data_IF_242157165822
#
_entry.id   IF_242157165822
#
_cell.length_a   1.000
_cell.length_b   1.000
_cell.length_c   1.000
_cell.angle_alpha   90.00
_cell.angle_beta   90.00
_cell.angle_gamma   90.00
#
_symmetry.space_group_name_H-M   'P 1'
#
loop_
_entity.id
_entity.type
_entity.pdbx_description
1 polymer ?
#
# COMPACT_ATOMS: atom_id res chain seq x y z
N UNK A 1 11.65 69.27 57.05
CA UNK A 1 10.69 69.00 55.95
C UNK A 1 10.95 67.61 55.45
N UNK A 2 10.35 66.74 55.32
CA UNK A 2 11.08 65.46 54.74
C UNK A 2 10.21 64.91 53.56
N UNK A 3 10.61 64.67 52.75
CA UNK A 3 9.93 64.31 51.52
C UNK A 3 10.20 62.68 51.04
N UNK A 4 9.37 62.12 51.70
CA UNK A 4 8.97 60.60 51.35
C UNK A 4 9.04 60.26 49.61
N UNK A 5 9.84 59.69 48.95
CA UNK A 5 9.68 58.98 47.55
C UNK A 5 8.83 57.38 47.84
N UNK A 6 7.56 57.67 47.15
CA UNK A 6 7.56 56.21 46.90
C UNK A 6 7.81 55.94 45.97
N UNK A 7 8.09 54.50 46.23
CA UNK A 7 8.73 53.74 44.64
C UNK A 7 8.00 52.82 44.39
N UNK A 8 7.25 52.93 43.23
CA UNK A 8 6.05 52.13 43.11
C UNK A 8 6.69 50.76 41.81
N UNK A 9 6.62 49.49 42.87
CA UNK A 9 7.21 48.32 41.72
C UNK A 9 6.10 47.82 40.98
N UNK A 10 6.59 48.17 40.11
CA UNK A 10 5.77 47.41 38.78
C UNK A 10 5.73 45.83 38.41
N UNK A 11 5.40 45.10 38.95
CA UNK A 11 5.31 43.82 38.95
C UNK A 11 4.54 42.97 37.34
N UNK A 12 5.64 42.90 36.23
CA UNK A 12 5.66 42.37 35.27
C UNK A 12 5.00 40.72 35.42
N UNK A 13 4.15 40.19 35.14
CA UNK A 13 3.78 38.71 34.65
C UNK A 13 3.98 38.12 33.75
N UNK A 14 5.32 37.76 34.02
CA UNK A 14 5.45 37.08 31.97
C UNK A 14 4.40 35.81 31.87
N UNK A 15 3.63 35.81 31.34
CA UNK A 15 3.19 34.07 30.34
C UNK A 15 4.20 33.52 29.66
N UNK A 16 5.00 32.24 30.33
CA UNK A 16 5.52 31.68 29.88
C UNK A 16 4.52 30.63 28.93
N UNK A 17 4.51 30.90 27.60
CA UNK A 17 3.77 29.64 26.69
C UNK A 17 4.83 28.59 27.00
N UNK A 18 4.61 27.43 27.54
CA UNK A 18 4.71 26.51 27.10
C UNK A 18 4.04 25.81 25.70
N UNK A 19 5.62 25.49 24.80
CA UNK A 19 5.51 24.57 23.68
C UNK A 19 4.89 23.00 23.99
N UNK A 20 3.40 23.25 23.06
CA UNK A 20 2.90 21.93 23.36
C UNK A 20 3.68 21.19 22.56
N UNK A 21 4.13 20.22 22.88
CA UNK A 21 4.72 18.73 21.92
C UNK A 21 3.74 17.90 21.73
N UNK A 22 3.11 17.82 20.83
CA UNK A 22 2.45 16.76 20.31
C UNK A 22 3.06 15.49 20.55
N UNK A 23 3.13 14.12 21.40
CA UNK A 23 3.77 12.87 21.53
C UNK A 23 3.64 12.87 19.90
N UNK A 24 5.10 12.34 18.85
CA UNK A 24 5.40 11.93 17.83
C UNK A 24 4.79 10.39 18.13
N UNK A 25 3.97 9.66 17.45
CA UNK A 25 3.03 8.78 18.18
C UNK A 25 4.73 7.50 17.29
N UNK A 26 5.07 6.83 18.30
CA UNK A 26 5.96 5.75 17.55
C UNK A 26 5.03 5.11 16.65
N UNK A 27 6.07 4.74 15.35
CA UNK A 27 5.34 3.84 14.52
C UNK A 27 5.58 2.40 14.68
N UNK A 28 4.63 2.09 16.03
CA UNK A 28 3.99 0.78 16.30
C UNK A 28 3.73 -0.26 14.86
N UNK A 29 3.95 -1.58 15.09
CA UNK A 29 3.69 -2.29 13.87
C UNK A 29 1.92 -2.33 14.33
N UNK A 30 1.41 -1.72 14.01
CA UNK A 30 -0.26 -2.25 14.33
C UNK A 30 -0.49 -3.13 13.36
N UNK A 31 -1.13 -4.30 14.06
CA UNK A 31 -1.94 -5.36 13.00
C UNK A 31 -2.97 -4.52 12.20
N UNK A 32 -3.13 -4.84 11.21
CA UNK A 32 -4.35 -3.67 10.04
C UNK A 32 -5.35 -4.41 10.78
N UNK A 33 -5.91 -2.49 10.74
CA UNK A 33 -7.62 -2.50 11.14
C UNK A 33 -8.64 -3.77 10.27
N UNK A 34 -9.89 -3.93 11.24
CA UNK A 34 -10.63 -4.58 10.53
C UNK A 34 -10.94 -3.69 8.73
N UNK A 35 -11.07 -2.84 9.15
CA UNK A 35 -11.33 -1.54 7.87
C UNK A 35 -10.58 -2.01 6.91
N UNK A 36 -8.67 -2.27 7.18
CA UNK A 36 -7.84 -2.19 6.17
C UNK A 36 -8.20 -3.63 5.28
N UNK A 37 -8.47 -4.65 6.27
CA UNK A 37 -8.39 -6.16 5.63
C UNK A 37 -9.75 -6.29 4.61
N UNK A 38 -11.05 -5.15 4.83
CA UNK A 38 -12.03 -5.28 4.35
C UNK A 38 -11.46 -4.73 3.12
N UNK A 39 -10.82 -3.62 3.21
CA UNK A 39 -10.30 -3.35 1.75
C UNK A 39 -9.62 -4.00 0.61
N UNK A 40 -8.79 -4.43 1.62
CA UNK A 40 -7.69 -5.61 0.36
C UNK A 40 -8.52 -6.49 -0.01
N UNK A 41 -9.68 -7.07 0.40
CA UNK A 41 -10.86 -7.97 0.23
C UNK A 41 -11.52 -7.96 -1.24
N UNK A 42 -12.28 -6.17 -0.91
CA UNK A 42 -12.71 -5.30 -2.03
C UNK A 42 -11.67 -5.14 -3.04
N UNK A 43 -10.22 -4.98 -3.08
CA UNK A 43 -9.31 -4.65 -3.76
C UNK A 43 -9.12 -6.04 -4.83
N UNK A 44 -9.02 -6.62 -3.70
CA UNK A 44 -8.86 -8.25 -4.52
C UNK A 44 -10.26 -8.48 -5.61
N UNK A 45 -11.60 -8.15 -5.53
CA UNK A 45 -12.58 -8.24 -5.72
C UNK A 45 -12.78 -7.90 -7.11
N UNK A 46 -12.76 -6.41 -7.01
CA UNK A 46 -12.35 -5.77 -8.18
C UNK A 46 -11.67 -5.71 -9.20
N UNK A 47 -9.79 -6.21 -8.93
CA UNK A 47 -9.21 -7.15 -9.68
C UNK A 47 -9.66 -8.05 -10.52
N UNK A 48 -10.28 -9.12 -10.04
CA UNK A 48 -10.83 -10.22 -10.30
C UNK A 48 -12.09 -9.87 -11.63
N UNK A 49 -12.39 -8.58 -11.61
CA UNK A 49 -13.80 -7.88 -12.49
C UNK A 49 -12.97 -7.87 -13.61
N UNK A 50 -11.65 -7.16 -13.99
CA UNK A 50 -10.64 -7.05 -14.75
C UNK A 50 -10.44 -7.67 -15.61
N UNK A 51 -10.41 -9.00 -15.30
CA UNK A 51 -9.96 -10.31 -15.96
C UNK A 51 -10.57 -10.16 -17.43
N UNK A 52 -9.86 -10.32 -18.62
CA UNK A 52 -10.28 -10.55 -19.53
C UNK A 52 -9.32 -8.97 -20.18
N UNK A 53 -9.26 -7.97 -19.56
CA UNK A 53 -8.92 -6.72 -19.87
C UNK A 53 -7.53 -6.56 -20.62
N UNK A 54 -7.53 -5.96 -21.69
CA UNK A 54 -6.29 -6.13 -22.23
C UNK A 54 -4.47 -5.55 -21.34
N UNK A 55 -3.81 -6.64 -21.82
CA UNK A 55 -2.21 -5.60 -21.13
C UNK A 55 -2.00 -4.51 -22.01
N UNK A 56 -1.75 -3.28 -20.96
CA UNK A 56 -1.20 -1.89 -21.90
C UNK A 56 -0.45 -1.50 -20.83
N UNK A 57 0.69 -1.43 -21.35
CA UNK A 57 2.18 -0.53 -20.48
C UNK A 57 2.26 0.53 -20.43
N UNK A 58 2.02 1.36 -18.81
CA UNK A 58 1.18 2.50 -18.83
C UNK A 58 -0.12 2.73 -18.45
N UNK A 59 -0.49 1.14 -18.39
CA UNK A 59 -2.33 1.28 -18.40
C UNK A 59 -3.11 1.37 -17.26
N UNK A 60 -3.61 2.10 -16.68
CA UNK A 60 -4.43 2.57 -15.40
C UNK A 60 -5.84 1.96 -15.12
N UNK A 61 -6.46 1.74 -16.54
CA UNK A 61 -7.76 1.36 -16.44
C UNK A 61 -8.35 0.74 -17.11
N UNK A 62 -9.87 0.19 -17.03
CA UNK A 62 -10.15 -0.79 -17.77
C UNK A 62 -9.85 -0.39 -19.54
N UNK A 63 -9.77 0.45 -20.13
CA UNK A 63 -8.94 0.38 -21.65
C UNK A 63 -7.92 -0.50 -21.87
N UNK A 64 -7.17 -0.70 -20.35
CA UNK A 64 -6.20 -1.51 -20.68
C UNK A 64 -4.96 -1.63 -19.28
N UNK A 65 -4.86 -2.46 -18.40
CA UNK A 65 -3.28 -2.36 -17.48
C UNK A 65 -1.98 -2.58 -17.35
N UNK A 66 -1.34 -2.19 -17.15
CA UNK A 66 0.09 -3.37 -16.37
C UNK A 66 -0.05 -3.92 -15.09
N UNK A 67 1.06 -4.65 -14.95
CA UNK A 67 0.73 -4.92 -13.70
C UNK A 67 0.83 -4.21 -12.46
N UNK A 68 1.67 -2.97 -12.19
CA UNK A 68 1.11 -2.15 -11.20
C UNK A 68 -0.51 -1.37 -11.33
N UNK A 69 -0.51 -0.77 -12.62
CA UNK A 69 -1.71 -0.25 -12.71
C UNK A 69 -2.86 -1.42 -12.47
N UNK A 70 -3.08 -2.25 -12.67
CA UNK A 70 -3.74 -3.05 -12.17
C UNK A 70 -4.37 -3.44 -10.79
N UNK A 71 -3.16 -2.94 -10.15
CA UNK A 71 -2.89 -3.29 -8.27
C UNK A 71 -3.60 -1.80 -7.74
N UNK A 72 -2.96 -0.56 -8.53
CA UNK A 72 -3.35 0.89 -8.04
C UNK A 72 -4.75 0.74 -8.43
N UNK A 73 -5.13 0.70 -9.56
CA UNK A 73 -6.32 0.40 -10.09
C UNK A 73 -7.66 0.19 -8.79
N UNK A 74 -7.23 -1.61 -8.62
CA UNK A 74 -8.34 -2.38 -8.21
C UNK A 74 -8.15 -1.40 -6.38
N UNK A 75 -6.99 -1.18 -5.82
CA UNK A 75 -6.96 -0.42 -4.46
C UNK A 75 -7.73 0.93 -4.31
N UNK A 76 -7.52 1.62 -5.18
CA UNK A 76 -8.12 2.87 -5.47
C UNK A 76 -10.13 2.84 -5.53
N UNK A 77 -10.49 1.58 -6.17
CA UNK A 77 -12.00 1.23 -5.96
C UNK A 77 -12.21 0.86 -4.77
N UNK A 78 -11.25 0.06 -4.20
CA UNK A 78 -11.19 0.18 -2.56
C UNK A 78 -10.94 1.19 -1.78
N UNK A 79 -10.67 2.60 -2.44
CA UNK A 79 -10.61 3.66 -1.26
C UNK A 79 -9.03 3.76 -0.43
N UNK A 80 -8.20 2.99 -1.27
CA UNK A 80 -7.28 2.90 -1.15
C UNK A 80 -6.14 3.66 -2.32
N UNK A 81 -5.11 4.38 -1.83
CA UNK A 81 -4.49 5.19 -3.02
C UNK A 81 -3.08 4.46 -2.73
N UNK A 82 -2.33 3.65 -4.12
CA UNK A 82 -1.45 3.37 -4.16
C UNK A 82 -0.47 3.87 -5.59
N UNK A 83 0.60 4.09 -5.26
CA UNK A 83 0.99 5.01 -6.20
C UNK A 83 1.64 3.91 -7.72
N UNK A 84 1.39 4.40 -8.56
CA UNK A 84 1.70 3.86 -10.09
C UNK A 84 3.01 3.03 -10.43
N UNK A 85 4.14 2.20 -9.63
CA UNK A 85 4.82 1.39 -9.49
C UNK A 85 5.24 0.28 -8.97
N UNK A 86 5.74 -1.20 -9.22
CA UNK A 86 5.98 -1.86 -9.07
C UNK A 86 6.82 -1.85 -7.56
N UNK A 87 7.84 -0.71 -7.73
CA UNK A 87 8.42 -0.98 -6.35
C UNK A 87 8.22 0.10 -5.42
N UNK A 88 7.27 0.98 -5.75
CA UNK A 88 6.50 2.19 -4.62
C UNK A 88 6.07 1.36 -3.62
N UNK A 89 4.78 0.42 -4.71
CA UNK A 89 3.66 -0.17 -3.91
C UNK A 89 4.58 -1.47 -2.78
N UNK A 90 5.36 -2.03 -3.64
CA UNK A 90 5.98 -2.57 -2.74
C UNK A 90 6.77 -1.84 -1.11
N UNK A 91 7.72 -0.46 -1.42
CA UNK A 91 7.54 0.37 -0.17
C UNK A 91 6.70 0.86 0.39
N UNK A 92 5.49 0.69 0.00
CA UNK A 92 4.28 1.05 0.44
C UNK A 92 3.59 -0.09 1.84
N UNK A 93 4.32 -0.88 1.55
CA UNK A 93 3.77 -2.78 2.37
C UNK A 93 4.57 -3.15 2.71
N UNK A 94 3.88 -3.86 3.90
CA UNK A 94 4.48 -4.88 4.86
C UNK A 94 4.91 -6.04 4.75
N UNK A 95 5.91 -6.91 4.22
CA UNK A 95 6.35 -8.55 4.23
C UNK A 95 5.13 -9.05 5.10
N UNK A 96 4.43 -10.14 4.33
CA UNK A 96 3.84 -11.00 4.88
C UNK A 96 4.41 -12.92 4.88
N UNK A 97 4.43 -13.80 5.62
CA UNK A 97 4.75 -15.01 4.96
C UNK A 97 3.88 -15.45 4.16
N UNK A 98 4.07 -16.63 3.11
CA UNK A 98 3.32 -17.37 2.49
C UNK A 98 2.34 -17.70 2.69
N UNK A 99 2.67 -18.62 3.76
CA UNK A 99 1.60 -19.42 4.86
C UNK A 99 0.64 -18.54 5.58
N UNK A 100 0.45 -17.25 5.26
CA UNK A 100 -0.14 -15.87 5.95
C UNK A 100 -0.78 -15.30 5.05
N UNK A 101 -0.75 -15.93 3.51
CA UNK A 101 -1.56 -15.12 2.93
C UNK A 101 -3.28 -15.41 2.67
N UNK A 102 -3.59 -13.92 3.07
CA UNK A 102 -5.24 -13.59 2.44
C UNK A 102 -5.37 -12.74 1.18
N UNK A 103 -7.19 -12.52 1.10
CA UNK A 103 -7.66 -12.03 -0.10
C UNK A 103 -6.65 -10.44 0.14
N UNK A 104 -6.53 -10.07 -1.36
CA UNK A 104 -6.04 -8.33 -1.42
C UNK A 104 -4.39 -8.60 -0.86
N UNK A 105 -3.36 -9.37 -0.28
CA UNK A 105 -2.06 -9.18 -0.29
C UNK A 105 -1.39 -8.71 -1.54
N UNK A 106 -0.49 -8.50 -2.09
CA UNK A 106 0.26 -8.53 -3.13
C UNK A 106 1.50 -9.66 -3.31
N UNK A 107 1.54 -9.97 -4.25
CA UNK A 107 2.55 -10.84 -4.61
C UNK A 107 3.79 -10.18 -5.80
N UNK A 108 4.72 -10.17 -5.42
CA UNK A 108 5.99 -9.69 -6.11
C UNK A 108 6.42 -10.91 -7.01
N UNK A 109 7.35 -10.84 -7.71
CA UNK A 109 7.65 -12.34 -8.69
C UNK A 109 9.17 -10.92 -9.29
N UNK A 110 10.27 -12.19 -9.90
CA UNK A 110 11.09 -11.94 -10.97
C UNK A 110 10.84 -11.95 -12.15
N UNK A 111 10.53 -10.85 -12.96
CA UNK A 111 10.06 -10.96 -14.41
C UNK A 111 11.08 -10.11 -15.15
N UNK A 112 11.30 -10.36 -16.62
CA UNK A 112 12.17 -9.64 -17.77
C UNK A 112 13.61 -9.61 -16.93
N UNK A 113 14.52 -10.42 -16.02
CA UNK A 113 15.60 -9.51 -15.33
C UNK A 113 15.53 -8.94 -14.43
N UNK A 114 14.15 -8.37 -14.51
CA UNK A 114 13.84 -7.24 -12.76
C UNK A 114 13.43 -8.09 -11.43
N UNK A 115 14.42 -8.01 -10.85
CA UNK A 115 14.12 -7.98 -9.34
C UNK A 115 12.85 -7.65 -8.96
N UNK A 116 11.60 -8.49 -8.41
CA UNK A 116 10.45 -7.60 -8.43
C UNK A 116 9.89 -7.03 -9.09
N UNK A 117 10.08 -7.01 -10.28
CA UNK A 117 9.85 -6.79 -11.89
C UNK A 117 8.11 -6.15 -11.97
N UNK A 118 7.42 -7.64 -11.42
CA UNK A 118 6.07 -7.99 -11.62
C UNK A 118 5.38 -7.66 -10.32
N UNK A 119 3.97 -7.93 -10.39
CA UNK A 119 2.89 -7.84 -9.24
C UNK A 119 1.56 -8.11 -9.45
N UNK A 120 0.89 -8.69 -8.45
CA UNK A 120 -0.49 -8.87 -8.49
C UNK A 120 -0.72 -9.18 -7.52
N UNK A 121 -2.27 -9.42 -7.19
CA UNK A 121 -3.16 -9.54 -6.49
C UNK A 121 -3.62 -10.90 -6.02
N UNK A 122 -3.21 -11.03 -4.80
CA UNK A 122 -3.88 -12.21 -4.36
C UNK A 122 -5.13 -12.60 -3.77
N UNK A 123 -5.69 -13.61 -4.58
CA UNK A 123 -7.37 -13.98 -4.68
C UNK A 123 -8.13 -14.49 -3.50
N UNK A 124 -7.03 -16.05 -2.81
CA UNK A 124 -7.65 -16.75 -2.04
C UNK A 124 -7.21 -18.01 -3.09
N UNK A 125 -7.18 -19.46 -2.20
CA UNK A 125 -7.18 -20.50 -3.18
C UNK A 125 -5.77 -21.06 -3.91
N UNK A 126 -4.88 -20.16 -3.69
CA UNK A 126 -3.85 -20.19 -3.91
C UNK A 126 -3.48 -19.64 -5.46
N UNK A 127 -4.47 -18.86 -5.63
CA UNK A 127 -4.56 -17.97 -6.96
C UNK A 127 -4.52 -16.26 -6.45
N UNK A 128 -4.10 -16.18 -7.84
CA UNK A 128 -3.71 -14.29 -7.85
C UNK A 128 -4.35 -13.60 -9.52
N UNK A 129 -4.94 -12.45 -9.23
CA UNK A 129 -4.96 -11.65 -10.72
C UNK A 129 -3.93 -10.70 -10.87
N UNK A 130 -3.38 -10.92 -12.07
CA UNK A 130 -2.44 -10.10 -12.53
C UNK A 130 -2.79 -9.66 -14.25
N UNK A 131 -2.20 -8.75 -14.30
CA UNK A 131 -1.75 -8.08 -15.75
C UNK A 131 -0.37 -8.56 -16.26
N UNK A 132 -0.18 -9.73 -17.14
CA UNK A 132 1.07 -10.43 -16.96
C UNK A 132 2.12 -9.64 -18.16
N UNK A 133 1.97 -9.44 -19.57
CA UNK A 133 2.39 -8.74 -20.20
C UNK A 133 1.95 -8.55 -21.58
N UNK A 134 2.55 -7.86 -22.60
CA UNK A 134 2.20 -6.94 -23.75
C UNK A 134 1.55 -8.57 -24.50
N UNK A 135 0.54 -8.16 -25.28
CA UNK A 135 -0.34 -9.02 -26.02
C UNK A 135 -1.15 -10.26 -25.08
N UNK A 136 -1.24 -10.00 -24.29
CA UNK A 136 -2.12 -10.62 -23.30
C UNK A 136 -3.20 -9.96 -22.56
N UNK A 137 -4.18 -10.33 -21.83
CA UNK A 137 -4.98 -10.22 -20.71
C UNK A 137 -4.67 -10.20 -19.30
N UNK A 138 -5.72 -9.37 -18.68
CA UNK A 138 -5.69 -9.55 -17.22
C UNK A 138 -6.28 -10.93 -17.25
N UNK A 139 -5.77 -12.00 -15.96
CA UNK A 139 -5.83 -13.20 -15.80
C UNK A 139 -5.55 -13.45 -14.19
N UNK A 140 -6.30 -14.79 -13.84
CA UNK A 140 -5.66 -15.52 -12.62
C UNK A 140 -4.99 -16.93 -13.09
N UNK A 141 -3.54 -16.88 -12.27
CA UNK A 141 -2.56 -18.04 -12.59
C UNK A 141 -2.79 -18.51 -10.72
N UNK A 142 -2.10 -19.84 -10.97
CA UNK A 142 -1.98 -20.27 -9.75
C UNK A 142 -0.64 -19.93 -9.47
N UNK A 143 -0.23 -19.78 -7.74
CA UNK A 143 1.03 -19.61 -7.22
C UNK A 143 1.53 -20.87 -7.20
N UNK A 144 1.25 -21.95 -6.90
CA UNK A 144 1.93 -23.63 -7.32
C UNK A 144 2.43 -23.52 -8.70
N UNK A 145 1.73 -23.07 -10.05
CA UNK A 145 2.52 -23.52 -10.90
C UNK A 145 4.10 -23.17 -11.17
N UNK A 146 4.30 -24.30 -12.07
CA UNK A 146 6.12 -23.67 -11.93
C UNK A 146 6.61 -22.72 -12.03
N UNK A 147 6.48 -22.17 -13.13
CA UNK A 147 6.49 -20.49 -13.24
C UNK A 147 6.48 -19.74 -12.16
N UNK A 148 5.79 -19.91 -11.28
CA UNK A 148 5.23 -18.44 -10.59
C UNK A 148 5.64 -18.86 -8.76
N UNK A 149 6.08 -20.33 -9.16
CA UNK A 149 6.45 -20.50 -7.63
C UNK A 149 7.74 -20.06 -7.70
N UNK A 150 8.55 -20.33 -8.80
CA UNK A 150 10.12 -20.41 -8.76
C UNK A 150 10.80 -18.87 -8.95
N UNK A 151 10.17 -18.03 -9.69
CA UNK A 151 9.66 -16.19 -9.67
C UNK A 151 9.28 -15.58 -8.19
N UNK A 152 9.08 -16.22 -7.98
CA UNK A 152 8.22 -15.63 -6.28
C UNK A 152 9.19 -15.09 -5.73
N UNK A 153 8.84 -13.76 -5.67
CA UNK A 153 9.67 -13.13 -4.28
C UNK A 153 10.02 -12.57 -2.76
N UNK A 154 8.35 -12.18 -3.11
CA UNK A 154 8.00 -11.56 -1.51
C UNK A 154 6.21 -11.68 -1.74
N UNK A 155 5.86 -11.89 -0.71
CA UNK A 155 4.82 -11.18 -0.43
C UNK A 155 4.29 -10.20 0.25
N UNK A 156 3.34 -9.42 0.56
CA UNK A 156 3.43 -8.28 0.81
C UNK A 156 1.76 -7.45 1.20
N UNK A 157 1.73 -6.36 2.20
CA UNK A 157 0.10 -6.45 2.72
C UNK A 157 0.30 -4.85 3.50
N UNK A 158 -0.81 -4.23 2.44
CA UNK A 158 -1.08 -3.31 2.70
C UNK A 158 -1.67 -2.83 3.96
#
# INVERSE_FOLDING_TARGET
MRASLAILILALAGCASTPNQAPVAAAGSTKPSAATADRAVQAAAHAQTMIGKPYRYGGTGPSGFDCSGLVMYSYKQAGVALPHSTDRQRAASRVVKVAELRRGDLLFFNQEGKKHGHVGIYIGDGKFVHAPSSGKAVRSDRLAAPYWKKHLTEARRI
#
